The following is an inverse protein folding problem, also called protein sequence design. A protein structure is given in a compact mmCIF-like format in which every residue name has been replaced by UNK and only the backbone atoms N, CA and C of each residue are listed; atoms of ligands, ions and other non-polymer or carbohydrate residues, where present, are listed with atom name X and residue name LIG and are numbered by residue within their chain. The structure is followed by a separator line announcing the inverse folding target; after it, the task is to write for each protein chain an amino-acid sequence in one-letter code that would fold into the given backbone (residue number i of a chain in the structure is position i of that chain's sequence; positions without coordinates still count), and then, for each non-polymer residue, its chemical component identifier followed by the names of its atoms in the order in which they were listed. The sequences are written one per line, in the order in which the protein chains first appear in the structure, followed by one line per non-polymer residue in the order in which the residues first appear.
data_IF_410654655870
#
_entry.id   IF_410654655870
#
_cell.length_a   1.000
_cell.length_b   1.000
_cell.length_c   1.000
_cell.angle_alpha   90.00
_cell.angle_beta   90.00
_cell.angle_gamma   90.00
#
_symmetry.space_group_name_H-M   'P 1'
#
loop_
_entity.id
_entity.type
_entity.pdbx_description
1 polymer ?
#
# COMPACT_ATOMS: atom_id res chain seq x y z
N UNK A 1 -56.28 -13.65 19.71
CA UNK A 1 -54.74 -13.82 19.94
C UNK A 1 -53.98 -14.30 18.98
N UNK A 2 -53.35 -13.31 18.46
CA UNK A 2 -51.86 -14.27 17.74
C UNK A 2 -50.70 -14.08 18.42
N UNK A 3 -50.53 -14.82 19.26
CA UNK A 3 -48.44 -14.93 19.49
C UNK A 3 -47.81 -14.60 18.64
N UNK A 4 -47.03 -13.75 18.57
CA UNK A 4 -45.63 -13.36 18.05
C UNK A 4 -44.60 -14.90 18.59
N UNK A 5 -43.66 -15.17 17.82
CA UNK A 5 -42.50 -16.08 18.38
C UNK A 5 -41.43 -15.17 18.29
N UNK A 6 -41.20 -15.05 18.82
CA UNK A 6 -39.72 -13.81 18.39
C UNK A 6 -38.41 -14.60 18.23
N UNK A 7 -37.94 -14.62 16.70
CA UNK A 7 -36.39 -15.65 16.70
C UNK A 7 -35.40 -14.38 17.31
N UNK A 8 -34.97 -15.07 18.18
CA UNK A 8 -33.65 -14.58 18.81
C UNK A 8 -32.49 -14.94 17.73
N UNK A 9 -32.44 -14.11 16.83
CA UNK A 9 -30.79 -13.75 15.81
C UNK A 9 -30.22 -13.99 17.38
N UNK A 10 -29.40 -14.91 17.29
CA UNK A 10 -27.70 -14.86 17.78
C UNK A 10 -27.00 -14.14 17.21
N UNK A 11 -26.74 -13.29 16.84
CA UNK A 11 -25.61 -12.28 15.94
C UNK A 11 -24.19 -13.26 16.88
N UNK A 12 -23.72 -14.23 15.93
CA UNK A 12 -22.75 -14.44 16.24
C UNK A 12 -21.33 -13.45 15.93
N UNK A 13 -21.24 -12.67 17.07
CA UNK A 13 -20.09 -11.92 16.66
C UNK A 13 -18.76 -12.74 16.70
N UNK A 14 -18.36 -13.10 15.26
CA UNK A 14 -16.72 -14.04 15.32
C UNK A 14 -16.00 -12.81 15.67
N UNK A 15 -15.80 -12.98 17.28
CA UNK A 15 -14.68 -12.48 17.77
C UNK A 15 -12.95 -12.91 17.04
N UNK A 16 -12.78 -11.85 16.22
CA UNK A 16 -11.31 -11.99 15.69
C UNK A 16 -10.52 -13.08 16.60
N UNK A 17 -10.33 -14.02 16.65
CA UNK A 17 -9.07 -14.96 17.07
C UNK A 17 -8.14 -13.43 17.01
N UNK A 18 -7.87 -13.44 18.96
CA UNK A 18 -6.28 -12.97 18.45
C UNK A 18 -5.27 -13.80 18.58
N UNK A 19 -4.81 -13.98 17.15
CA UNK A 19 -3.63 -14.32 16.44
C UNK A 19 -2.83 -15.02 17.79
N UNK A 20 -2.42 -16.07 18.15
CA UNK A 20 -1.16 -16.25 19.08
C UNK A 20 -0.20 -15.30 18.70
N UNK A 21 0.33 -14.99 19.82
CA UNK A 21 1.28 -14.22 20.33
C UNK A 21 2.45 -14.35 19.26
N UNK A 22 3.04 -13.77 18.27
CA UNK A 22 3.94 -14.63 17.23
C UNK A 22 5.11 -13.82 18.16
N UNK A 23 6.43 -13.60 18.11
CA UNK A 23 7.63 -13.26 18.53
C UNK A 23 7.53 -12.29 17.22
N UNK A 24 7.40 -11.31 17.36
CA UNK A 24 7.13 -9.97 15.87
C UNK A 24 8.81 -8.80 16.02
N UNK A 25 8.91 -8.80 15.17
CA UNK A 25 10.12 -7.59 14.96
C UNK A 25 9.32 -6.26 15.08
N UNK A 26 9.57 -5.53 16.59
CA UNK A 26 9.27 -4.39 16.87
C UNK A 26 8.89 -3.55 15.77
N UNK A 27 10.08 -2.79 14.99
CA UNK A 27 9.97 -1.92 13.72
C UNK A 27 10.50 -2.54 12.28
N UNK A 28 10.14 -2.85 12.23
CA UNK A 28 10.66 -3.25 10.42
C UNK A 28 11.23 -2.15 9.88
N UNK A 29 10.40 -0.56 10.00
CA UNK A 29 10.80 0.56 9.35
C UNK A 29 12.14 1.06 9.55
N UNK A 30 12.66 0.86 10.87
CA UNK A 30 14.09 1.30 11.77
C UNK A 30 14.93 0.33 10.94
N UNK A 31 14.77 -0.46 10.20
CA UNK A 31 15.83 -1.61 10.21
C UNK A 31 16.03 -1.13 8.56
N UNK A 32 14.20 -1.31 7.47
CA UNK A 32 14.13 -1.78 6.27
C UNK A 32 14.20 -0.27 5.41
N UNK A 33 14.26 0.98 6.17
CA UNK A 33 13.78 2.10 5.40
C UNK A 33 15.26 2.93 4.65
N UNK A 34 16.22 3.17 5.26
CA UNK A 34 17.36 3.25 5.00
C UNK A 34 17.85 2.84 4.24
N UNK A 35 18.21 0.94 4.28
CA UNK A 35 18.54 0.28 3.36
C UNK A 35 18.06 -0.12 2.05
N UNK A 36 16.77 0.05 2.16
CA UNK A 36 15.62 0.29 0.87
C UNK A 36 16.54 1.55 0.06
N UNK A 37 16.33 2.46 1.23
CA UNK A 37 16.31 3.48 0.44
C UNK A 37 18.07 3.84 -0.47
N UNK A 38 19.03 3.45 0.19
CA UNK A 38 20.30 3.35 -0.29
C UNK A 38 20.28 2.23 -1.32
N UNK A 39 20.17 1.04 -1.02
CA UNK A 39 19.97 0.28 -2.23
C UNK A 39 19.30 0.47 -3.44
N UNK A 40 17.83 1.11 -2.91
CA UNK A 40 17.17 1.41 -4.18
C UNK A 40 17.93 2.12 -5.59
N UNK A 41 17.30 1.51 -6.71
CA UNK A 41 18.04 2.42 -8.23
C UNK A 41 17.14 3.51 -8.48
N UNK A 42 17.38 4.73 -8.39
CA UNK A 42 16.67 5.76 -9.20
C UNK A 42 16.91 5.14 -10.54
N UNK A 43 15.41 5.57 -10.63
CA UNK A 43 14.68 5.51 -11.76
C UNK A 43 14.58 6.78 -12.72
N UNK A 44 15.33 7.45 -13.91
CA UNK A 44 15.32 8.69 -14.46
C UNK A 44 13.91 8.35 -14.90
N UNK A 45 13.29 10.00 -14.59
CA UNK A 45 11.42 9.62 -14.91
C UNK A 45 11.27 11.10 -15.60
N UNK A 46 10.51 11.28 -16.77
CA UNK A 46 9.79 12.98 -17.28
C UNK A 46 8.63 13.30 -16.10
N UNK A 47 8.22 14.52 -16.49
CA UNK A 47 7.00 15.22 -15.73
C UNK A 47 6.27 16.21 -16.55
N UNK A 48 5.07 15.66 -16.70
CA UNK A 48 4.20 16.42 -17.73
C UNK A 48 2.91 16.91 -17.34
N UNK A 49 2.85 18.40 -16.87
CA UNK A 49 1.55 18.65 -16.41
C UNK A 49 0.40 18.17 -17.63
N UNK A 50 -1.15 18.15 -17.25
CA UNK A 50 -1.77 17.89 -17.82
C UNK A 50 -2.47 19.63 -17.95
N UNK A 51 -3.13 19.90 -18.93
CA UNK A 51 -3.68 20.89 -19.48
C UNK A 51 -4.72 21.50 -18.41
N UNK A 52 -5.14 22.84 -17.97
CA UNK A 52 -5.43 23.10 -17.06
C UNK A 52 -7.11 22.94 -17.79
N UNK A 53 -7.72 22.79 -16.72
CA UNK A 53 -9.25 23.02 -16.95
C UNK A 53 -9.48 21.12 -17.19
N UNK A 54 -9.12 20.14 -17.16
CA UNK A 54 -9.75 19.09 -17.37
C UNK A 54 -8.67 17.97 -15.85
N UNK A 55 -9.15 17.21 -15.62
CA UNK A 55 -8.93 15.72 -14.56
C UNK A 55 -9.39 14.67 -14.80
N UNK A 56 -8.99 13.40 -13.98
CA UNK A 56 -9.69 12.30 -14.42
C UNK A 56 -11.09 12.68 -12.79
N UNK A 57 -11.78 11.79 -13.03
CA UNK A 57 -12.92 11.78 -12.15
C UNK A 57 -12.37 11.51 -10.54
N UNK A 58 -11.68 10.43 -10.72
CA UNK A 58 -11.08 9.79 -9.61
C UNK A 58 -10.27 11.03 -9.04
N UNK A 59 -9.71 11.51 -9.47
CA UNK A 59 -8.72 12.47 -9.35
C UNK A 59 -9.37 13.90 -8.55
N UNK A 60 -11.08 13.94 -9.01
CA UNK A 60 -11.64 15.10 -8.85
C UNK A 60 -12.70 14.70 -7.02
N UNK A 61 -12.82 13.41 -7.33
CA UNK A 61 -13.99 13.05 -6.28
C UNK A 61 -12.99 12.57 -5.53
N UNK A 62 -11.61 11.73 -5.41
CA UNK A 62 -11.18 11.11 -4.53
C UNK A 62 -9.99 12.46 -3.61
N UNK A 63 -9.70 13.39 -4.04
CA UNK A 63 -8.84 14.55 -3.73
C UNK A 63 -9.95 15.09 -3.07
N UNK A 64 -11.13 15.31 -3.12
CA UNK A 64 -12.23 16.37 -2.70
C UNK A 64 -12.50 15.89 -1.65
N UNK A 65 -12.05 14.42 -1.38
CA UNK A 65 -12.76 13.53 -0.15
C UNK A 65 -11.63 13.71 1.25
N UNK A 66 -10.43 14.16 0.38
CA UNK A 66 -9.32 14.89 1.10
C UNK A 66 -8.81 15.94 1.65
N UNK A 67 -10.17 16.66 1.52
CA UNK A 67 -9.97 18.78 1.33
C UNK A 67 -9.53 19.10 0.36
N UNK A 68 -9.27 18.52 -0.74
CA UNK A 68 -8.32 19.26 -1.87
C UNK A 68 -9.31 19.24 -2.96
N UNK A 69 -10.27 20.46 -3.48
CA UNK A 69 -11.11 21.19 -4.54
C UNK A 69 -10.49 20.93 -6.01
N UNK A 70 -11.43 20.45 -6.55
CA UNK A 70 -10.71 20.28 -8.05
C UNK A 70 -10.18 20.62 -8.88
N UNK A 71 -10.11 21.98 -8.42
CA UNK A 71 -10.01 23.07 -9.23
C UNK A 71 -8.24 23.44 -8.54
N UNK A 72 -7.92 22.80 -7.60
CA UNK A 72 -6.57 23.00 -6.79
C UNK A 72 -6.09 21.28 -7.19
N UNK A 73 -6.39 20.88 -8.03
CA UNK A 73 -5.34 19.40 -8.33
C UNK A 73 -4.76 19.37 -9.72
N UNK A 74 -3.52 19.44 -9.37
CA UNK A 74 -2.34 19.15 -10.41
C UNK A 74 -2.79 17.55 -10.84
N UNK A 75 -2.83 17.84 -12.34
CA UNK A 75 -2.45 16.58 -12.95
C UNK A 75 -1.55 16.14 -13.53
N UNK A 76 -0.21 15.76 -13.33
CA UNK A 76 0.98 15.23 -13.92
C UNK A 76 0.73 13.46 -14.31
N UNK A 77 1.56 13.25 -15.88
CA UNK A 77 1.83 12.37 -16.47
C UNK A 77 2.96 12.09 -15.88
N UNK A 78 3.71 10.96 -15.57
CA UNK A 78 5.16 10.61 -14.97
C UNK A 78 5.21 9.66 -16.24
N UNK A 79 6.68 9.61 -16.99
CA UNK A 79 7.36 8.20 -17.13
C UNK A 79 8.37 7.95 -16.78
N UNK A 80 8.82 6.98 -16.41
CA UNK A 80 10.17 5.99 -16.18
C UNK A 80 10.97 5.44 -17.09
N UNK A 81 11.96 5.69 -17.38
CA UNK A 81 12.70 4.67 -18.58
C UNK A 81 12.53 3.67 -18.44
N UNK A 82 12.34 2.92 -17.57
CA UNK A 82 12.19 1.49 -16.99
C UNK A 82 10.55 1.06 -17.76
N UNK A 83 9.89 1.98 -18.05
CA UNK A 83 8.92 1.43 -18.29
C UNK A 83 7.85 2.58 -19.26
N UNK A 84 7.66 2.31 -20.48
CA UNK A 84 7.27 3.44 -21.64
C UNK A 84 5.79 3.40 -21.54
N UNK A 85 4.73 2.89 -20.24
CA UNK A 85 3.68 3.11 -20.09
C UNK A 85 3.65 4.50 -18.60
N UNK A 86 3.00 5.81 -18.96
CA UNK A 86 3.10 6.43 -18.06
C UNK A 86 2.13 5.87 -17.19
N UNK A 87 2.53 6.94 -15.79
CA UNK A 87 1.35 6.59 -14.59
C UNK A 87 1.12 8.02 -14.91
N UNK A 88 -0.44 8.30 -14.54
CA UNK A 88 -1.15 9.90 -14.30
C UNK A 88 -0.88 9.89 -12.34
N UNK A 89 -0.06 10.54 -12.51
CA UNK A 89 -0.18 11.36 -10.59
C UNK A 89 -1.05 12.44 -10.29
N UNK A 90 -2.08 12.52 -9.44
CA UNK A 90 -2.31 13.73 -8.81
C UNK A 90 -2.53 14.61 -7.59
N UNK A 91 -2.21 15.68 -7.93
CA UNK A 91 -1.28 16.03 -6.39
C UNK A 91 -2.50 17.30 -6.36
N UNK A 92 -2.62 17.53 -5.05
CA UNK A 92 -3.02 18.64 -4.57
C UNK A 92 -2.00 20.47 -4.41
N UNK A 93 -2.47 21.25 -4.76
CA UNK A 93 -1.64 22.35 -4.52
C UNK A 93 -0.92 22.65 -3.31
N UNK A 94 -1.61 22.44 -1.83
CA UNK A 94 -0.96 22.58 -0.73
C UNK A 94 -0.28 21.34 -0.08
N UNK A 95 -0.75 19.96 -1.08
CA UNK A 95 0.61 18.80 -0.85
C UNK A 95 1.97 19.23 -0.29
N UNK A 96 2.03 18.97 1.15
CA UNK A 96 3.51 18.88 1.66
C UNK A 96 4.71 18.64 0.18
N UNK A 97 4.63 17.98 -0.68
CA UNK A 97 5.51 17.31 -1.34
C UNK A 97 5.27 17.72 -2.45
N UNK A 98 6.36 18.10 -3.42
CA UNK A 98 5.80 18.54 -4.90
C UNK A 98 6.27 16.89 -5.89
N UNK A 99 6.02 17.09 -7.00
CA UNK A 99 5.69 15.57 -8.05
C UNK A 99 6.68 15.12 -8.01
N UNK A 100 7.99 15.81 -8.59
CA UNK A 100 9.11 15.53 -8.28
C UNK A 100 10.04 13.90 -7.66
N UNK A 101 9.75 14.90 -6.08
CA UNK A 101 10.00 13.77 -5.20
C UNK A 101 9.33 12.74 -4.91
N UNK A 102 7.72 12.78 -5.18
CA UNK A 102 6.79 11.65 -5.13
C UNK A 102 7.07 10.85 -6.36
N UNK A 103 7.38 11.21 -7.78
CA UNK A 103 7.77 10.65 -8.61
C UNK A 103 9.61 9.13 -8.14
N UNK A 104 10.25 10.28 -7.74
CA UNK A 104 11.40 9.36 -7.31
C UNK A 104 11.27 8.58 -6.56
N UNK A 105 10.46 8.55 -5.67
CA UNK A 105 10.12 7.47 -4.41
C UNK A 105 9.46 6.41 -5.31
N UNK A 106 7.90 7.09 -6.04
CA UNK A 106 7.14 6.04 -6.64
C UNK A 106 8.29 5.02 -7.41
N UNK A 107 8.98 5.69 -8.50
CA UNK A 107 10.12 5.43 -9.48
C UNK A 107 11.32 4.14 -8.72
N UNK A 108 11.51 4.40 -7.18
CA UNK A 108 12.10 3.43 -7.08
C UNK A 108 11.72 1.84 -6.64
N UNK A 109 10.38 2.01 -6.58
CA UNK A 109 9.53 0.77 -6.77
C UNK A 109 9.63 -0.34 -8.19
N UNK A 110 10.12 -1.51 -7.54
CA UNK A 110 10.10 -2.33 -9.30
C UNK A 110 8.78 -2.03 -10.06
N UNK A 111 8.98 -2.30 -11.64
CA UNK A 111 7.75 -1.96 -12.13
C UNK A 111 6.83 -2.56 -12.12
N UNK A 112 6.89 -4.21 -11.60
CA UNK A 112 5.73 -4.60 -11.10
C UNK A 112 4.97 -4.37 -10.02
N UNK A 113 5.00 -3.61 -8.99
CA UNK A 113 4.52 -3.11 -7.89
C UNK A 113 4.05 -2.22 -8.56
N UNK A 114 4.97 -1.24 -8.91
CA UNK A 114 4.07 0.21 -9.58
C UNK A 114 2.81 -0.11 -10.38
N UNK A 115 2.89 -1.05 -11.60
CA UNK A 115 1.85 -1.49 -12.16
C UNK A 115 0.41 -2.01 -11.29
N UNK A 116 0.90 -2.17 -10.35
CA UNK A 116 -0.49 -2.38 -9.11
C UNK A 116 -1.24 -0.71 -8.98
N UNK A 117 -0.56 -0.29 -9.01
CA UNK A 117 -0.93 1.32 -9.00
C UNK A 117 -1.73 1.96 -10.46
N UNK A 118 -2.48 2.65 -10.38
CA UNK A 118 -3.54 3.21 -11.35
C UNK A 118 -3.02 4.55 -11.12
N UNK A 119 -3.39 5.23 -9.74
CA UNK A 119 -2.79 6.52 -9.99
C UNK A 119 -1.96 6.61 -8.21
N UNK A 120 -1.13 7.65 -7.95
CA UNK A 120 -0.67 8.25 -6.71
C UNK A 120 -1.49 9.38 -6.98
N UNK A 121 -1.82 10.04 -5.52
CA UNK A 121 -2.51 10.51 -4.78
C UNK A 121 -1.68 11.45 -3.72
N UNK A 122 -1.37 12.77 -4.03
CA UNK A 122 -0.58 13.10 -3.29
C UNK A 122 -1.76 14.37 -2.49
N UNK A 123 -1.81 13.97 -1.35
CA UNK A 123 -2.71 15.32 -0.65
C UNK A 123 -2.47 15.70 0.51
N UNK A 124 -3.13 16.70 0.85
CA UNK A 124 -2.66 17.16 2.63
C UNK A 124 -3.04 16.80 2.97
N UNK A 125 -1.85 16.66 4.47
CA UNK A 125 -2.44 15.91 5.62
C UNK A 125 -2.85 17.24 6.71
N UNK A 126 -3.87 16.61 7.21
CA UNK A 126 -4.77 17.57 7.76
C UNK A 126 -4.21 17.48 9.54
N UNK A 127 -3.25 16.90 9.77
CA UNK A 127 -2.33 16.90 11.39
C UNK A 127 -0.93 17.43 10.87
N UNK A 128 -0.56 17.75 9.59
CA UNK A 128 0.42 18.46 9.89
C UNK A 128 2.10 17.46 9.05
N UNK A 129 3.01 17.86 8.96
CA UNK A 129 3.92 17.09 8.42
C UNK A 129 3.92 15.47 8.24
N UNK A 130 3.34 14.98 8.82
CA UNK A 130 3.28 13.28 9.22
C UNK A 130 3.06 12.21 7.93
N UNK A 131 4.11 11.50 7.59
CA UNK A 131 3.87 10.89 6.58
C UNK A 131 1.85 9.72 6.66
N UNK A 132 1.51 9.62 5.71
CA UNK A 132 0.63 8.62 5.87
C UNK A 132 -0.39 8.49 4.26
N UNK A 133 -0.47 6.56 4.40
CA UNK A 133 -1.03 6.55 3.18
C UNK A 133 -1.74 5.24 3.07
N UNK A 134 -2.94 5.23 2.48
CA UNK A 134 -3.69 4.84 2.37
C UNK A 134 -4.29 4.13 0.81
N UNK A 135 -4.58 2.93 0.55
CA UNK A 135 -4.80 2.25 -1.23
C UNK A 135 -6.27 2.76 -0.81
N UNK A 136 -6.96 2.70 -2.20
CA UNK A 136 -8.57 3.09 -2.95
C UNK A 136 -8.10 2.24 -4.16
N UNK A 137 -9.16 1.59 -4.14
CA UNK A 137 -9.48 0.71 -5.62
C UNK A 137 -8.60 0.84 -7.11
N UNK A 138 -6.60 0.55 -6.30
CA UNK A 138 -5.80 0.39 -7.03
C UNK A 138 -5.00 2.37 -6.94
N UNK A 139 -5.74 2.68 -6.70
CA UNK A 139 -4.91 4.17 -6.35
C UNK A 139 -4.14 4.08 -5.07
N UNK A 140 -3.16 4.66 -4.92
CA UNK A 140 -2.66 5.30 -3.82
C UNK A 140 -2.89 6.65 -3.24
N UNK A 141 -3.50 6.92 -1.74
CA UNK A 141 -3.05 8.54 -1.21
C UNK A 141 -1.96 8.14 0.12
N UNK A 142 -1.19 9.23 -0.50
CA UNK A 142 -0.26 9.65 0.04
C UNK A 142 -0.02 11.25 1.15
N UNK A 143 -0.12 11.58 1.97
CA UNK A 143 0.12 12.66 2.85
C UNK A 143 1.38 12.56 3.28
N UNK A 144 2.09 13.70 3.56
CA UNK A 144 3.40 13.99 3.64
C UNK A 144 4.36 13.65 2.96
N UNK A 145 5.69 13.94 3.00
CA UNK A 145 7.07 13.26 2.63
C UNK A 145 7.27 11.84 3.32
N UNK A 146 6.42 10.73 2.40
CA UNK A 146 6.36 9.06 2.91
C UNK A 146 7.84 8.67 2.05
N UNK A 147 8.63 7.72 3.01
CA UNK A 147 9.80 6.78 2.08
C UNK A 147 9.22 5.98 1.75
N UNK A 148 9.93 5.27 0.80
CA UNK A 148 9.86 3.99 -0.11
C UNK A 148 8.98 2.88 0.65
N UNK A 149 8.98 2.44 2.05
CA UNK A 149 8.51 1.66 2.07
C UNK A 149 6.97 1.60 2.64
N UNK A 150 6.69 3.26 3.01
CA UNK A 150 5.60 3.34 2.91
C UNK A 150 4.85 3.41 1.52
N UNK A 151 5.30 3.70 0.42
CA UNK A 151 4.77 3.14 -0.91
C UNK A 151 4.04 1.54 -1.00
N UNK A 152 5.28 1.30 -0.80
CA UNK A 152 5.21 -0.54 -0.81
C UNK A 152 4.54 -0.80 -0.36
N UNK A 153 4.07 -0.66 1.51
CA UNK A 153 3.49 -0.98 2.91
C UNK A 153 1.68 -0.70 1.80
N UNK A 154 1.42 0.07 0.65
CA UNK A 154 0.14 0.81 0.27
C UNK A 154 0.20 -0.36 -1.46
N UNK A 155 1.08 -0.38 -1.50
CA UNK A 155 0.90 -1.32 -2.84
C UNK A 155 0.96 -3.04 -2.67
N UNK A 156 1.18 -3.28 -1.27
CA UNK A 156 0.86 -4.46 -0.71
C UNK A 156 -0.56 -4.69 -0.79
N UNK A 157 -1.23 -3.51 -0.45
CA UNK A 157 -2.20 -4.09 -0.11
C UNK A 157 -2.97 -4.18 -1.40
N UNK A 158 -3.10 -3.76 -2.46
CA UNK A 158 -3.27 -3.70 -3.81
C UNK A 158 -2.91 -4.86 -4.53
N UNK A 159 -1.87 -5.60 -4.24
CA UNK A 159 -1.38 -6.74 -4.27
C UNK A 159 -2.07 -8.17 -3.52
N UNK A 160 -2.04 -8.23 -2.00
CA UNK A 160 -3.34 -8.48 -1.58
C UNK A 160 -4.74 -8.79 -2.13
N UNK A 161 -5.37 -7.21 -2.38
CA UNK A 161 -6.72 -7.87 -2.55
C UNK A 161 -6.59 -8.17 -4.82
N UNK A 162 -5.64 -8.50 -5.08
CA UNK A 162 -5.56 -8.78 -6.88
C UNK A 162 -5.10 -9.61 -6.79
N UNK A 163 -4.30 -10.62 -5.53
CA UNK A 163 -3.71 -11.51 -5.68
C UNK A 163 -4.01 -13.26 -6.04
N UNK A 164 -5.35 -12.86 -5.80
CA UNK A 164 -5.97 -13.98 -6.32
C UNK A 164 -7.48 -13.99 -7.50
N UNK A 165 -8.69 -13.13 -6.82
CA UNK A 165 -9.60 -12.95 -7.38
C UNK A 165 -9.93 -11.50 -6.95
N UNK A 166 -10.14 -11.11 -8.28
CA UNK A 166 -10.33 -8.94 -8.28
C UNK A 166 -11.77 -8.93 -6.83
N UNK A 167 -10.99 -8.34 -5.80
CA UNK A 167 -12.46 -7.52 -4.70
C UNK A 167 -12.06 -9.14 -3.29
N UNK A 168 -11.29 -9.78 -3.25
CA UNK A 168 -10.97 -10.80 -2.37
C UNK A 168 -9.64 -10.48 -2.21
N UNK A 169 -9.24 -10.31 -0.74
CA UNK A 169 -7.97 -10.36 -0.36
C UNK A 169 -7.27 -11.82 -0.40
N UNK A 170 -5.94 -11.90 -1.10
CA UNK A 170 -5.26 -13.60 -0.52
C UNK A 170 -5.14 -13.67 1.00
N UNK A 171 -4.72 -12.25 1.89
CA UNK A 171 -4.32 -12.98 3.11
C UNK A 171 -5.94 -13.39 3.93
N UNK A 172 -7.40 -13.41 3.43
CA UNK A 172 -8.34 -13.87 3.67
C UNK A 172 -8.71 -15.54 3.31
N UNK A 173 -7.60 -15.71 2.49
CA UNK A 173 -7.32 -17.59 1.77
C UNK A 173 -7.24 -18.39 2.94
N UNK A 174 -7.52 -19.22 3.25
CA UNK A 174 -7.48 -20.47 4.00
C UNK A 174 -5.80 -20.93 3.90
N UNK A 175 -5.29 -20.84 2.74
CA UNK A 175 -3.74 -20.91 2.88
C UNK A 175 -3.07 -20.17 3.68
N UNK A 176 -3.31 -18.65 3.46
CA UNK A 176 -2.41 -17.91 3.68
C UNK A 176 -3.03 -17.72 5.45
N UNK A 177 -3.80 -17.93 6.27
CA UNK A 177 -4.80 -18.13 7.71
C UNK A 177 -4.15 -19.06 7.62
N UNK A 178 -3.86 -20.26 7.37
CA UNK A 178 -3.69 -21.75 8.23
C UNK A 178 -1.65 -21.33 8.23
N UNK A 179 -1.14 -20.86 7.16
CA UNK A 179 0.11 -20.85 7.40
C UNK A 179 0.70 -19.81 8.60
N UNK A 180 0.24 -18.73 8.40
CA UNK A 180 0.14 -17.61 9.27
C UNK A 180 -0.35 -18.24 10.92
N UNK A 181 -1.25 -19.07 10.83
CA UNK A 181 -1.61 -19.45 12.37
C UNK A 181 -0.50 -20.82 12.88
N UNK A 182 -0.02 -21.38 11.92
CA UNK A 182 1.44 -21.96 12.02
C UNK A 182 2.75 -21.40 11.99
N UNK A 183 2.86 -20.25 11.64
CA UNK A 183 3.88 -19.56 11.92
C UNK A 183 4.48 -18.88 13.71
N UNK A 184 5.52 -19.10 14.20
CA UNK A 184 6.10 -18.92 15.34
C UNK A 184 6.37 -17.70 15.15
N UNK A 185 6.96 -16.54 14.27
CA UNK A 185 7.19 -15.30 14.47
C UNK A 185 6.44 -14.54 13.06
N UNK A 186 6.65 -13.04 13.42
CA UNK A 186 6.10 -12.46 12.88
C UNK A 186 6.91 -11.21 11.60
N UNK A 187 6.80 -10.93 10.73
CA UNK A 187 7.80 -9.94 10.32
C UNK A 187 8.01 -8.12 10.89
N UNK A 188 6.63 -8.36 11.35
CA UNK A 188 6.63 -6.99 11.86
C UNK A 188 5.30 -6.42 13.38
N UNK A 189 5.85 -5.92 14.65
CA UNK A 189 4.47 -5.84 15.18
C UNK A 189 3.49 -5.30 15.17
N UNK A 190 3.49 -4.09 13.89
CA UNK A 190 2.17 -3.93 13.11
C UNK A 190 1.24 -4.80 12.68
N UNK A 191 2.03 -5.74 11.90
CA UNK A 191 1.29 -6.93 11.39
C UNK A 191 0.67 -7.80 12.35
N UNK A 192 1.24 -7.93 12.91
CA UNK A 192 1.22 -8.68 14.22
C UNK A 192 -0.06 -8.27 15.26
N UNK A 193 -0.17 -7.31 15.19
CA UNK A 193 -1.39 -6.24 16.05
C UNK A 193 -2.17 -5.98 15.52
N UNK A 194 -2.67 -5.48 14.49
CA UNK A 194 -3.40 -5.41 13.57
C UNK A 194 -4.14 -6.10 12.46
N UNK A 195 -3.63 -6.93 12.36
CA UNK A 195 -4.31 -8.97 11.67
C UNK A 195 -3.58 -8.89 10.21
N UNK A 196 -3.95 -10.02 9.49
CA UNK A 196 -3.60 -10.81 9.13
C UNK A 196 -3.39 -9.78 7.27
N UNK A 197 -4.18 -8.67 7.38
CA UNK A 197 -3.64 -7.86 6.09
C UNK A 197 -2.27 -7.27 6.16
N UNK A 198 -2.31 -6.37 7.57
CA UNK A 198 -0.99 -6.04 7.49
C UNK A 198 -0.08 -6.77 7.43
N UNK A 199 0.23 -7.88 8.31
CA UNK A 199 1.17 -8.79 8.02
C UNK A 199 1.86 -9.40 7.22
N UNK A 200 0.09 -9.61 5.89
CA UNK A 200 0.79 -9.84 4.18
C UNK A 200 1.55 -8.71 3.88
N UNK A 201 1.02 -7.36 3.80
CA UNK A 201 1.29 -6.05 3.38
C UNK A 201 3.15 -6.10 3.74
N UNK A 202 3.28 -5.68 5.30
CA UNK A 202 4.37 -5.83 5.69
C UNK A 202 5.58 -6.80 5.47
N UNK A 203 5.24 -8.43 4.57
CA UNK A 203 5.94 -9.42 4.01
C UNK A 203 5.98 -8.51 2.79
N UNK A 204 5.88 -8.06 2.36
CA UNK A 204 5.90 -7.21 0.53
C UNK A 204 7.01 -6.47 1.27
N UNK A 205 7.41 -5.74 2.19
CA UNK A 205 8.35 -4.61 2.53
C UNK A 205 9.97 -5.64 2.47
N UNK A 206 9.51 -6.62 3.57
CA UNK A 206 10.27 -7.38 3.82
C UNK A 206 11.46 -8.44 1.98
N UNK A 207 10.27 -8.97 1.33
CA UNK A 207 10.90 -8.76 -0.05
C UNK A 207 11.45 -7.94 -0.83
N UNK A 208 10.67 -6.17 -0.63
CA UNK A 208 11.52 -5.50 -1.72
C UNK A 208 12.76 -5.30 -0.90
N UNK A 209 13.32 -5.11 0.51
CA UNK A 209 14.19 -5.14 0.79
C UNK A 209 15.14 -6.52 0.28
N UNK A 210 14.79 -7.47 0.22
CA UNK A 210 15.71 -8.87 -0.13
C UNK A 210 16.35 -7.89 -1.80
N UNK A 211 15.05 -7.75 -2.59
CA UNK A 211 15.33 -7.73 -4.07
C UNK A 211 16.07 -6.46 -4.18
N UNK A 212 16.17 -5.46 -3.44
CA UNK A 212 17.66 -4.11 -3.28
C UNK A 212 18.73 -4.75 -2.65
N UNK A 213 18.63 -5.82 -1.50
CA UNK A 213 20.34 -6.02 -1.20
C UNK A 213 20.46 -7.37 -0.98
N UNK A 214 19.59 -8.53 -1.33
CA UNK A 214 20.31 -9.68 -1.27
C UNK A 214 20.31 -10.05 -0.13
N UNK A 215 19.99 -9.73 0.86
CA UNK A 215 20.62 -9.98 2.36
C UNK A 215 19.84 -11.50 2.79
N UNK A 216 18.85 -11.77 2.47
CA UNK A 216 17.77 -12.43 2.71
C UNK A 216 18.02 -13.75 1.97
N UNK A 217 18.50 -14.77 2.03
CA UNK A 217 18.60 -15.89 1.48
C UNK A 217 16.80 -16.73 0.88
N UNK A 218 17.06 -16.62 -0.22
CA UNK A 218 15.69 -16.95 -0.65
C UNK A 218 15.77 -18.36 0.11
N UNK A 219 14.30 -18.37 0.66
CA UNK A 219 13.74 -19.20 0.82
C UNK A 219 12.90 -20.32 0.15
N UNK A 220 13.56 -21.17 -0.43
CA UNK A 220 12.99 -21.84 -1.40
C UNK A 220 11.40 -22.39 -1.45
N UNK A 221 10.30 -21.86 -1.95
CA UNK A 221 9.24 -22.69 -1.81
C UNK A 221 9.38 -24.23 -1.23
N UNK A 222 9.22 -24.77 -0.29
CA UNK A 222 9.54 -26.21 0.07
C UNK A 222 7.80 -26.92 -0.20
N UNK A 223 7.24 -26.34 -1.26
CA UNK A 223 5.65 -26.41 -1.78
C UNK A 223 5.47 -27.36 -2.76
N UNK A 224 6.42 -27.04 -3.80
CA UNK A 224 6.30 -28.03 -4.97
C UNK A 224 7.28 -29.56 -5.09
N UNK A 225 6.69 -30.07 -4.09
CA UNK A 225 6.63 -31.85 -4.28
C UNK A 225 4.93 -32.17 -4.13
#
# INVERSE_FOLDING_TARGET
MKQFAAALFIASSTVAQPFHTMVAYPDIGTYSNQPIQDASVWVPHTVVQWPTGSLPISCAVLMASRGCQPSQVQVCIVTYQDCDRPWVFCRCENAPVHIGRSADIFGRMPVHMRSMVRRPMIVPNPNGNCCCAAPDDGDIMVAGDCPIPTYAHEVGHLIDNRADVFGQDYSSKPAFIYALATDTCSISNYGNTVGRHEEFVEMSIAVLYNINTGLLTAVAPTWLD
#
